data_IF_175733083988
#
_entry.id   IF_175733083988
#
_cell.length_a   1.000
_cell.length_b   1.000
_cell.length_c   1.000
_cell.angle_alpha   90.00
_cell.angle_beta   90.00
_cell.angle_gamma   90.00
#
_symmetry.space_group_name_H-M   'P 1'
#
loop_
_entity.id
_entity.type
_entity.pdbx_description
1 polymer ?
#
# COMPACT_ATOMS: atom_id res chain seq x y z
N UNK A 1 33.09 28.66 18.57
CA UNK A 1 33.25 26.80 18.29
C UNK A 1 32.02 26.13 18.74
N UNK A 2 31.18 25.96 17.56
CA UNK A 2 29.81 25.07 17.90
C UNK A 2 30.01 23.91 18.52
N UNK A 3 29.39 23.91 19.80
CA UNK A 3 29.68 22.56 20.55
C UNK A 3 29.23 21.70 19.49
N UNK A 4 30.31 20.56 19.32
CA UNK A 4 29.87 19.40 18.47
C UNK A 4 28.82 18.60 19.37
N UNK A 5 27.75 18.23 18.94
CA UNK A 5 26.98 17.31 19.47
C UNK A 5 26.74 16.27 18.61
N UNK A 6 26.69 15.13 19.45
CA UNK A 6 26.14 13.95 18.51
C UNK A 6 24.93 13.47 17.82
N UNK A 7 24.46 13.54 16.90
CA UNK A 7 23.43 13.24 16.09
C UNK A 7 22.96 12.06 15.58
N UNK A 8 22.04 11.62 16.04
CA UNK A 8 21.57 10.40 15.80
C UNK A 8 20.39 9.99 15.20
N UNK A 9 20.24 9.11 14.21
CA UNK A 9 18.84 9.43 13.12
C UNK A 9 18.32 7.61 13.21
N UNK A 10 17.16 7.44 13.53
CA UNK A 10 16.81 5.97 13.85
C UNK A 10 15.40 6.08 13.18
N UNK A 11 15.04 7.70 12.57
CA UNK A 11 13.54 7.24 11.33
C UNK A 11 14.44 6.74 9.83
N UNK A 12 14.56 5.90 9.38
CA UNK A 12 14.63 5.58 7.91
C UNK A 12 15.95 4.77 8.51
N UNK A 13 17.35 4.93 7.82
CA UNK A 13 18.42 4.49 7.80
C UNK A 13 19.02 4.94 9.08
N UNK A 14 19.52 3.91 10.09
CA UNK A 14 20.16 4.11 11.03
C UNK A 14 21.50 4.99 10.73
N UNK A 15 22.12 6.14 11.34
CA UNK A 15 22.79 6.80 11.04
C UNK A 15 23.14 7.61 12.47
N UNK A 16 24.74 7.26 12.33
CA UNK A 16 25.27 8.54 14.45
C UNK A 16 26.23 9.06 13.26
N UNK A 17 26.16 10.88 13.58
CA UNK A 17 26.89 11.72 13.04
C UNK A 17 27.39 12.74 14.17
N UNK A 18 28.90 13.16 14.02
CA UNK A 18 29.23 13.91 14.80
C UNK A 18 30.32 14.55 14.46
N UNK A 19 30.47 15.54 14.17
CA UNK A 19 30.83 17.21 13.07
C UNK A 19 30.69 16.46 11.91
N UNK A 20 31.56 16.42 10.96
CA UNK A 20 31.89 15.77 9.30
C UNK A 20 31.69 13.83 9.64
N UNK A 21 31.41 13.35 10.95
CA UNK A 21 32.34 11.86 11.08
C UNK A 21 30.83 11.26 10.76
N UNK A 22 30.52 10.41 10.63
CA UNK A 22 29.08 9.74 9.87
C UNK A 22 29.46 7.98 9.94
N UNK A 23 28.85 7.35 11.00
CA UNK A 23 28.73 6.07 10.96
C UNK A 23 26.94 5.64 10.43
N UNK A 24 27.28 4.07 10.11
CA UNK A 24 25.63 3.82 9.54
C UNK A 24 26.18 2.46 9.60
N UNK A 25 24.47 1.73 9.80
CA UNK A 25 24.23 0.24 9.70
C UNK A 25 24.29 -0.51 8.48
N UNK A 26 24.65 -0.08 7.29
CA UNK A 26 25.50 -0.07 6.18
C UNK A 26 26.40 -0.55 5.65
N UNK A 27 27.29 -0.90 6.49
CA UNK A 27 29.21 -0.75 6.41
C UNK A 27 28.93 -2.53 6.51
N UNK A 28 30.39 -3.01 6.16
CA UNK A 28 30.42 -4.64 5.95
C UNK A 28 30.37 -4.94 7.53
N UNK A 29 30.23 -4.35 8.56
CA UNK A 29 29.92 -4.37 10.57
C UNK A 29 28.90 -5.44 10.18
N UNK A 30 29.20 -6.48 11.83
CA UNK A 30 28.12 -7.77 11.96
C UNK A 30 26.97 -6.85 12.39
N UNK A 31 25.62 -7.39 11.66
CA UNK A 31 24.20 -7.18 12.57
C UNK A 31 24.29 -6.48 14.25
N UNK A 32 24.73 -7.74 14.81
CA UNK A 32 24.91 -7.56 16.30
C UNK A 32 25.23 -6.63 16.91
N UNK A 33 26.83 -5.64 16.07
CA UNK A 33 27.13 -3.93 16.44
C UNK A 33 26.13 -3.17 16.58
N UNK A 34 25.22 -3.20 15.35
CA UNK A 34 24.30 -1.72 15.15
C UNK A 34 22.79 -2.12 16.11
N UNK A 35 22.60 -3.53 16.47
CA UNK A 35 21.77 -4.16 17.00
C UNK A 35 21.70 -3.60 18.69
N UNK A 36 23.05 -3.92 19.27
CA UNK A 36 23.57 -3.55 20.49
C UNK A 36 23.30 -2.06 20.58
N UNK A 37 23.80 -1.18 19.51
CA UNK A 37 24.22 0.13 19.72
C UNK A 37 21.98 0.60 19.58
N UNK A 38 21.57 0.51 18.70
CA UNK A 38 20.23 1.00 18.37
C UNK A 38 19.36 0.39 20.19
N UNK A 39 19.58 -0.43 20.14
CA UNK A 39 18.83 -0.62 21.92
C UNK A 39 19.47 0.12 23.05
N UNK A 40 20.94 0.03 22.80
CA UNK A 40 21.27 1.32 24.11
C UNK A 40 21.04 2.55 24.08
N UNK A 41 20.55 3.34 22.98
CA UNK A 41 20.19 4.50 21.92
C UNK A 41 18.38 4.45 22.79
N UNK A 42 17.82 3.39 22.15
CA UNK A 42 16.48 3.36 22.13
C UNK A 42 16.17 3.38 24.18
N UNK A 43 16.62 2.45 24.68
CA UNK A 43 16.68 2.71 26.02
C UNK A 43 18.00 3.31 27.17
N UNK A 44 18.16 4.26 26.36
CA UNK A 44 19.50 5.18 27.07
C UNK A 44 19.38 5.69 27.92
N UNK A 45 17.92 6.08 29.02
CA UNK A 45 17.81 6.72 30.25
C UNK A 45 17.40 5.04 31.21
N UNK A 46 17.82 3.98 30.71
CA UNK A 46 17.99 2.35 31.48
C UNK A 46 19.09 1.99 31.49
N UNK A 47 19.93 1.09 32.94
CA UNK A 47 20.51 0.53 32.90
C UNK A 47 20.25 -1.00 32.84
N UNK A 48 20.65 -1.83 31.33
CA UNK A 48 20.29 -2.66 31.05
C UNK A 48 21.55 -4.24 31.62
N UNK A 49 21.09 -5.11 32.31
CA UNK A 49 22.42 -6.32 32.23
C UNK A 49 22.87 -6.73 31.64
N UNK A 50 23.48 -7.41 31.70
CA UNK A 50 24.44 -7.86 31.01
C UNK A 50 24.09 -9.31 30.77
N UNK A 51 23.11 -9.75 31.44
CA UNK A 51 22.25 -11.44 30.87
C UNK A 51 21.08 -10.67 29.88
N UNK A 52 20.32 -9.67 30.37
CA UNK A 52 19.50 -8.99 29.07
C UNK A 52 19.98 -8.73 27.64
N UNK A 53 20.96 -8.11 27.96
CA UNK A 53 22.35 -7.93 26.48
C UNK A 53 22.76 -9.33 26.25
N UNK A 54 22.84 -10.44 26.73
CA UNK A 54 23.17 -11.71 25.67
C UNK A 54 22.06 -12.14 25.52
N UNK A 55 20.71 -12.07 26.01
CA UNK A 55 19.84 -12.98 25.58
C UNK A 55 19.26 -12.11 24.17
N UNK A 56 19.45 -10.88 24.45
CA UNK A 56 18.90 -9.88 23.07
C UNK A 56 20.15 -10.35 21.70
N UNK A 57 21.05 -10.49 22.11
CA UNK A 57 21.82 -10.93 20.39
C UNK A 57 21.86 -12.33 20.21
N UNK A 58 22.16 -13.56 21.15
CA UNK A 58 22.64 -14.42 21.04
C UNK A 58 21.13 -15.54 21.82
N UNK A 59 19.48 -15.45 21.53
CA UNK A 59 19.14 -16.04 21.75
C UNK A 59 18.67 -17.57 21.67
N UNK A 60 18.57 -17.98 23.15
CA UNK A 60 18.64 -19.27 23.61
C UNK A 60 19.91 -20.27 22.84
N UNK A 61 20.73 -19.17 22.08
CA UNK A 61 22.47 -20.08 22.33
C UNK A 61 23.03 -20.54 23.67
N UNK A 62 23.26 -21.66 23.47
CA UNK A 62 24.36 -22.12 24.20
C UNK A 62 25.59 -22.07 24.19
N UNK A 63 26.03 -20.67 23.91
CA UNK A 63 27.68 -20.35 24.34
C UNK A 63 28.56 -20.69 25.43
N UNK A 64 29.52 -21.21 25.32
CA UNK A 64 30.64 -21.65 26.29
C UNK A 64 31.18 -20.49 27.05
N UNK A 65 30.91 -19.15 26.65
CA UNK A 65 31.66 -17.74 27.67
C UNK A 65 30.59 -16.96 26.67
N UNK A 66 29.47 -16.28 27.01
CA UNK A 66 28.81 -15.18 26.24
C UNK A 66 29.45 -13.79 26.95
N UNK A 67 29.36 -14.13 28.37
CA UNK A 67 29.99 -12.74 28.99
C UNK A 67 31.60 -12.20 28.10
N UNK A 68 32.46 -13.58 27.33
CA UNK A 68 33.40 -12.90 26.61
C UNK A 68 33.25 -12.78 24.96
N UNK A 69 32.26 -12.89 24.76
CA UNK A 69 31.51 -13.27 23.52
C UNK A 69 31.06 -11.09 23.50
N UNK A 70 30.34 -10.94 24.60
CA UNK A 70 29.82 -9.79 24.69
C UNK A 70 30.90 -8.50 25.14
N UNK A 71 31.63 -8.81 25.57
CA UNK A 71 33.15 -8.00 25.76
C UNK A 71 33.91 -7.61 24.26
N UNK A 72 33.94 -8.78 23.76
CA UNK A 72 34.61 -8.77 22.20
C UNK A 72 33.49 -7.99 21.39
N UNK A 73 32.44 -7.97 21.21
CA UNK A 73 31.54 -7.36 20.82
C UNK A 73 31.44 -5.87 21.18
N UNK A 74 31.65 -5.18 22.72
CA UNK A 74 31.69 -4.21 23.03
C UNK A 74 32.99 -3.41 22.88
N UNK A 75 33.59 -4.17 22.56
CA UNK A 75 35.63 -3.88 21.94
C UNK A 75 35.32 -3.45 20.79
N UNK A 76 34.25 -4.10 19.53
CA UNK A 76 34.13 -3.26 18.69
C UNK A 76 32.85 -2.87 17.82
N UNK A 77 32.20 -2.61 18.94
CA UNK A 77 31.31 -1.38 19.39
C UNK A 77 32.12 0.19 19.26
N UNK A 78 32.95 -0.17 20.37
CA UNK A 78 34.07 0.99 20.45
C UNK A 78 34.60 1.41 19.86
N UNK A 79 35.43 0.21 18.72
CA UNK A 79 35.90 0.47 17.53
C UNK A 79 35.19 1.89 16.21
N UNK A 80 33.96 1.28 16.09
CA UNK A 80 32.79 2.19 15.56
C UNK A 80 32.86 3.06 15.50
N UNK A 81 32.54 3.31 16.82
CA UNK A 81 32.40 4.75 17.43
C UNK A 81 33.43 5.39 17.89
N UNK A 82 35.04 4.97 17.47
CA UNK A 82 35.84 5.64 17.31
C UNK A 82 36.21 6.00 16.06
N UNK A 83 35.61 5.99 14.52
CA UNK A 83 35.42 6.32 13.31
C UNK A 83 34.73 7.37 13.18
N UNK A 84 34.15 8.11 14.36
CA UNK A 84 33.45 9.37 14.55
C UNK A 84 34.22 10.30 15.16
N UNK A 85 35.82 9.90 15.43
CA UNK A 85 36.56 10.58 16.22
C UNK A 85 36.22 11.55 17.37
N UNK A 86 35.00 11.15 17.77
CA UNK A 86 34.24 11.50 19.45
C UNK A 86 35.46 11.20 20.09
N UNK A 87 36.33 12.19 20.98
CA UNK A 87 37.20 12.10 21.98
C UNK A 87 36.96 11.33 23.15
N UNK A 88 35.59 11.11 23.30
CA UNK A 88 34.70 10.93 24.41
C UNK A 88 34.22 9.20 23.95
N UNK A 89 34.45 8.56 22.64
CA UNK A 89 34.08 7.23 21.98
C UNK A 89 33.81 6.44 22.70
N UNK A 90 35.46 6.08 23.58
CA UNK A 90 35.05 5.09 24.36
C UNK A 90 34.32 5.00 25.80
N UNK A 91 33.73 6.55 26.29
CA UNK A 91 32.98 6.53 27.16
C UNK A 91 31.30 6.73 26.86
N UNK A 92 30.71 6.36 25.33
CA UNK A 92 29.07 6.65 24.90
C UNK A 92 28.54 5.23 25.68
N UNK A 93 29.47 4.28 26.51
CA UNK A 93 28.81 3.06 26.38
C UNK A 93 29.78 2.64 27.76
N UNK A 94 28.65 2.93 29.14
CA UNK A 94 29.57 2.57 30.80
C UNK A 94 28.91 1.66 30.91
N UNK A 95 29.76 0.64 31.94
CA UNK A 95 29.75 -0.33 32.43
C UNK A 95 29.71 -0.23 34.38
N UNK A 96 29.07 -0.34 34.96
CA UNK A 96 28.71 -0.30 36.33
C UNK A 96 28.01 -1.84 37.09
N UNK A 97 28.96 -2.14 37.72
CA UNK A 97 27.63 -3.00 38.46
C UNK A 97 27.15 -4.63 38.02
N UNK A 98 27.45 -4.31 36.74
CA UNK A 98 27.42 -5.66 35.99
C UNK A 98 26.21 -5.48 34.80
N UNK A 99 25.70 -4.03 34.76
CA UNK A 99 25.22 -3.43 33.47
C UNK A 99 25.56 -2.62 32.72
N UNK A 100 25.22 -2.32 31.77
CA UNK A 100 25.26 -1.32 30.64
C UNK A 100 24.41 -0.28 30.31
N UNK A 101 25.13 0.74 30.49
CA UNK A 101 24.09 1.55 29.95
C UNK A 101 24.58 2.58 28.82
N UNK A 102 24.09 3.60 28.33
CA UNK A 102 24.40 4.98 27.26
C UNK A 102 24.87 5.96 28.42
N UNK A 103 25.51 6.56 28.04
CA UNK A 103 26.54 7.88 29.21
C UNK A 103 25.81 9.31 28.68
N UNK A 104 24.60 9.42 28.87
CA UNK A 104 23.50 10.59 29.42
C UNK A 104 24.52 11.82 29.88
N UNK A 105 25.61 11.89 29.93
CA UNK A 105 26.21 13.10 30.28
C UNK A 105 26.79 13.47 29.25
N UNK A 106 26.99 13.17 27.94
CA UNK A 106 27.36 13.34 26.41
C UNK A 106 26.22 13.85 25.49
N UNK A 107 26.35 15.44 25.50
CA UNK A 107 25.24 15.98 24.20
C UNK A 107 24.98 15.09 22.98
N UNK A 108 23.53 14.91 23.13
CA UNK A 108 23.51 13.99 22.07
C UNK A 108 21.64 14.67 21.96
N UNK A 109 21.29 14.15 20.54
CA UNK A 109 20.38 14.60 19.67
C UNK A 109 19.57 13.34 19.05
N UNK A 110 18.89 12.62 19.44
CA UNK A 110 18.02 11.82 18.84
C UNK A 110 16.60 12.02 18.04
N UNK A 111 16.43 12.04 16.80
CA UNK A 111 15.24 12.25 15.83
C UNK A 111 14.33 11.79 16.57
N UNK A 112 13.82 10.47 17.18
CA UNK A 112 12.90 9.87 18.14
C UNK A 112 12.24 10.63 18.82
N UNK A 113 13.34 11.14 20.08
CA UNK A 113 13.20 12.34 21.14
C UNK A 113 12.68 13.33 20.72
N UNK A 114 13.50 13.80 19.75
CA UNK A 114 12.96 15.50 19.37
C UNK A 114 11.67 15.40 18.94
N UNK A 115 11.19 14.35 17.76
CA UNK A 115 9.88 14.07 17.03
C UNK A 115 8.81 13.62 18.21
N UNK A 116 8.94 13.35 19.41
CA UNK A 116 7.98 13.26 20.44
C UNK A 116 7.83 14.72 21.17
N UNK A 117 9.33 15.62 21.75
CA UNK A 117 9.48 16.41 21.85
C UNK A 117 8.34 18.01 21.22
N UNK A 118 8.49 17.99 20.18
CA UNK A 118 8.16 19.11 19.46
C UNK A 118 6.54 17.93 19.23
N UNK A 119 6.20 17.03 19.01
CA UNK A 119 4.42 16.74 18.76
C UNK A 119 4.06 17.16 20.56
N UNK A 120 4.21 16.99 21.53
CA UNK A 120 4.35 17.70 22.49
C UNK A 120 4.29 18.98 22.76
N UNK A 121 5.07 19.39 21.98
CA UNK A 121 4.58 21.01 22.01
C UNK A 121 4.04 21.82 21.45
N UNK A 122 3.62 21.01 19.83
CA UNK A 122 2.68 20.95 19.11
C UNK A 122 0.93 21.15 20.17
N UNK A 123 0.90 19.97 20.98
CA UNK A 123 -0.67 19.63 21.87
C UNK A 123 -0.64 20.16 22.24
N UNK A 124 0.60 21.38 23.29
CA UNK A 124 0.29 22.33 24.19
C UNK A 124 0.37 23.92 23.88
N UNK A 125 0.09 23.83 22.23
CA UNK A 125 0.39 25.03 21.50
C UNK A 125 -1.06 25.49 21.56
N UNK A 126 -1.57 26.69 21.84
CA UNK A 126 -2.81 27.47 21.82
C UNK A 126 -2.84 28.32 20.30
N UNK A 127 -1.49 28.79 19.89
CA UNK A 127 -1.52 29.42 18.79
C UNK A 127 -1.47 28.29 17.77
N UNK A 128 -2.52 28.60 16.71
CA UNK A 128 -2.41 27.35 15.43
C UNK A 128 -1.05 27.47 14.27
N UNK A 129 -0.50 28.76 14.25
CA UNK A 129 0.62 29.22 13.71
C UNK A 129 1.89 28.08 14.24
N UNK A 130 2.30 28.09 15.25
CA UNK A 130 3.04 27.62 16.41
C UNK A 130 3.17 26.17 16.30
N UNK A 131 1.69 25.94 16.47
CA UNK A 131 1.50 24.18 16.88
C UNK A 131 1.57 24.11 15.32
N UNK A 132 1.25 24.34 13.99
CA UNK A 132 1.41 24.28 12.71
C UNK A 132 3.16 23.59 12.29
N UNK A 133 4.01 24.84 12.86
CA UNK A 133 5.19 24.91 12.81
C UNK A 133 6.03 23.60 13.47
N UNK A 134 5.12 23.57 14.51
CA UNK A 134 6.20 21.86 15.07
C UNK A 134 5.49 20.67 14.86
N UNK A 135 4.10 20.58 14.06
CA UNK A 135 4.07 19.58 13.64
C UNK A 135 4.74 18.88 12.07
N UNK A 136 4.85 20.27 11.41
CA UNK A 136 5.92 19.76 9.91
C UNK A 136 7.12 19.64 10.47
N UNK A 137 7.80 20.47 11.41
CA UNK A 137 8.97 19.97 11.70
C UNK A 137 9.28 19.00 12.49
N UNK A 138 7.98 17.91 13.59
CA UNK A 138 8.35 16.63 13.52
C UNK A 138 8.56 15.80 12.69
N UNK A 139 7.22 16.49 11.60
CA UNK A 139 6.75 15.30 10.08
C UNK A 139 8.01 15.05 9.38
N UNK A 140 8.81 16.04 9.28
CA UNK A 140 9.98 16.12 8.75
C UNK A 140 11.38 15.27 9.41
N UNK A 141 11.42 15.26 9.98
CA UNK A 141 12.41 14.12 11.02
C UNK A 141 12.00 12.57 10.81
N UNK A 142 10.67 12.54 9.97
CA UNK A 142 10.34 11.10 10.09
C UNK A 142 10.54 10.30 8.51
N UNK A 143 11.69 9.99 8.67
CA UNK A 143 12.01 9.80 6.76
C UNK A 143 11.95 8.09 6.31
N UNK A 144 11.03 7.79 6.86
CA UNK A 144 10.84 6.64 7.19
C UNK A 144 10.84 5.49 8.21
N UNK A 145 10.03 4.30 8.18
CA UNK A 145 9.90 3.67 9.65
C UNK A 145 11.05 3.49 10.56
N UNK A 146 10.67 3.32 11.70
CA UNK A 146 11.61 3.21 12.84
C UNK A 146 13.13 1.94 12.61
N UNK A 147 13.99 2.18 12.61
CA UNK A 147 15.03 1.14 12.65
C UNK A 147 14.52 0.12 11.52
N UNK A 148 14.31 0.01 9.71
CA UNK A 148 14.05 -0.76 9.14
C UNK A 148 15.12 -2.19 9.04
N UNK A 149 16.32 -1.80 9.49
CA UNK A 149 17.20 -2.81 9.50
C UNK A 149 17.31 -4.27 10.63
N UNK A 150 15.98 -3.84 11.64
CA UNK A 150 15.89 -3.99 13.27
C UNK A 150 14.34 -4.36 12.65
N UNK A 151 13.74 -4.58 11.60
CA UNK A 151 12.30 -4.75 11.75
C UNK A 151 12.04 -6.33 11.98
N UNK A 152 12.44 -6.91 12.04
CA UNK A 152 12.84 -8.39 12.48
C UNK A 152 13.06 -8.65 14.10
N UNK A 153 13.27 -7.71 14.76
CA UNK A 153 13.77 -7.58 16.40
C UNK A 153 13.07 -7.74 17.06
N UNK A 154 12.58 -8.19 17.82
CA UNK A 154 10.81 -8.18 18.65
C UNK A 154 10.78 -6.85 19.69
N UNK A 155 12.29 -6.40 20.43
CA UNK A 155 12.01 -5.02 21.07
C UNK A 155 11.68 -3.88 20.31
N UNK A 156 11.88 -4.10 19.05
CA UNK A 156 11.61 -3.14 17.64
C UNK A 156 10.52 -2.73 17.51
N UNK A 157 9.75 -4.03 16.70
CA UNK A 157 8.37 -4.06 16.43
C UNK A 157 7.35 -3.42 17.11
N UNK A 158 6.67 -3.36 18.65
CA UNK A 158 6.40 -2.36 18.91
C UNK A 158 6.36 -0.79 19.41
N UNK A 159 7.66 -0.58 19.31
CA UNK A 159 8.07 0.78 18.91
C UNK A 159 8.19 1.59 17.46
N UNK A 160 8.47 0.35 16.50
CA UNK A 160 7.58 0.90 15.16
C UNK A 160 6.84 0.54 14.74
N UNK A 161 5.62 0.29 15.27
CA UNK A 161 4.29 0.30 15.48
C UNK A 161 3.69 1.67 15.98
N UNK A 162 4.28 2.28 17.37
CA UNK A 162 4.07 3.12 17.92
C UNK A 162 4.66 4.53 17.26
N UNK A 163 5.83 4.71 16.88
CA UNK A 163 6.08 5.83 15.91
C UNK A 163 5.14 5.81 14.60
N UNK A 164 5.16 4.48 14.05
CA UNK A 164 4.25 4.70 12.57
C UNK A 164 2.93 5.61 13.10
N UNK A 165 2.19 5.00 13.94
CA UNK A 165 0.83 5.47 14.17
C UNK A 165 0.72 6.69 14.19
N UNK A 166 1.56 7.11 15.58
CA UNK A 166 2.15 8.88 15.88
C UNK A 166 2.65 9.58 13.87
N UNK A 167 2.99 8.96 13.28
CA UNK A 167 3.27 10.00 12.40
C UNK A 167 2.02 9.97 10.88
N UNK A 168 0.90 8.80 10.87
CA UNK A 168 -0.05 9.38 10.30
C UNK A 168 -1.01 10.10 11.16
N UNK A 169 -1.18 9.98 12.32
CA UNK A 169 -1.92 10.86 12.71
C UNK A 169 -2.07 12.21 13.16
N UNK A 170 -0.30 12.66 12.70
CA UNK A 170 0.30 13.99 13.03
C UNK A 170 -0.11 14.52 11.13
N UNK A 171 0.25 13.32 10.22
CA UNK A 171 0.01 13.91 9.16
C UNK A 171 -1.35 14.41 8.89
N UNK A 172 -2.74 13.33 9.78
CA UNK A 172 -3.69 13.90 9.43
C UNK A 172 -4.46 15.08 10.12
N UNK A 173 -3.72 15.33 11.11
CA UNK A 173 -3.76 16.46 12.11
C UNK A 173 -3.17 17.92 11.24
N UNK A 174 -1.96 17.99 10.84
CA UNK A 174 -1.37 18.82 10.00
C UNK A 174 -2.23 19.31 8.96
N UNK A 175 -2.52 18.09 8.15
CA UNK A 175 -3.66 18.07 6.79
C UNK A 175 -5.36 19.25 7.55
N UNK A 176 -5.34 18.43 8.45
CA UNK A 176 -6.99 19.80 9.27
C UNK A 176 -6.49 20.67 9.03
N UNK A 177 -5.08 21.50 9.77
CA UNK A 177 -5.10 22.47 10.20
C UNK A 177 -4.34 23.41 9.18
N UNK A 178 -3.97 23.19 7.66
CA UNK A 178 -3.61 23.42 6.78
C UNK A 178 -4.64 23.24 5.84
N UNK A 179 -5.96 23.01 6.10
CA UNK A 179 -7.43 22.89 5.20
C UNK A 179 -8.00 23.75 5.52
N UNK A 180 -8.06 24.13 7.34
CA UNK A 180 -8.48 25.77 7.69
C UNK A 180 -7.66 26.77 7.66
N UNK A 181 -6.48 26.56 7.07
CA UNK A 181 -5.81 27.38 6.70
C UNK A 181 -5.86 27.94 5.42
N UNK A 182 -6.67 27.31 4.64
CA UNK A 182 -6.66 27.28 3.03
C UNK A 182 -4.94 26.74 2.39
N UNK A 183 -4.20 26.71 3.01
CA UNK A 183 -3.00 26.39 2.45
C UNK A 183 -2.82 25.20 1.72
N UNK A 184 -3.42 25.20 0.63
CA UNK A 184 -3.27 23.80 -0.34
C UNK A 184 -2.49 23.77 -0.72
N UNK A 185 -1.30 24.33 -1.05
CA UNK A 185 -0.04 24.06 -1.72
C UNK A 185 0.85 23.11 -0.65
N UNK A 186 1.02 23.88 0.64
CA UNK A 186 1.32 22.46 1.68
C UNK A 186 0.64 21.38 2.25
N UNK A 187 -0.27 20.97 1.96
CA UNK A 187 -1.36 20.07 1.95
C UNK A 187 -1.06 19.02 0.82
N UNK A 188 -0.35 19.63 -0.43
CA UNK A 188 -0.01 19.00 -1.89
C UNK A 188 0.89 18.57 -1.32
N UNK A 189 2.50 19.28 -1.04
CA UNK A 189 3.29 18.75 -0.48
C UNK A 189 3.54 17.97 0.76
N UNK A 190 3.03 18.22 1.62
CA UNK A 190 2.81 17.16 2.93
C UNK A 190 2.17 15.64 2.22
N UNK A 191 1.36 15.69 1.47
CA UNK A 191 0.77 14.20 1.45
C UNK A 191 1.64 13.47 0.25
N UNK A 192 2.07 14.31 -0.47
CA UNK A 192 3.31 14.01 -1.30
C UNK A 192 4.53 13.02 -0.53
N UNK A 193 5.10 13.76 0.42
CA UNK A 193 5.76 12.85 1.73
C UNK A 193 5.37 11.99 1.87
N UNK A 194 4.13 11.87 2.50
CA UNK A 194 3.25 11.06 3.47
C UNK A 194 2.70 9.67 2.75
N UNK A 195 2.59 10.05 1.36
CA UNK A 195 2.18 8.20 0.37
C UNK A 195 3.54 7.66 -0.07
N UNK A 196 5.15 8.41 0.14
CA UNK A 196 6.27 7.80 -0.01
C UNK A 196 6.17 6.91 1.23
N UNK A 197 5.71 7.30 2.36
CA UNK A 197 5.87 6.48 3.91
C UNK A 197 4.76 5.67 3.73
N UNK A 198 3.46 5.57 3.58
CA UNK A 198 2.05 4.98 3.75
C UNK A 198 1.07 5.59 2.72
N UNK A 199 1.68 4.42 2.01
CA UNK A 199 0.54 4.54 0.45
C UNK A 199 -0.47 3.86 0.05
N UNK A 200 -0.68 3.56 1.52
CA UNK A 200 -1.94 3.09 1.47
C UNK A 200 -3.03 3.67 2.45
N UNK A 201 -3.24 4.72 3.18
CA UNK A 201 -3.75 5.86 3.70
C UNK A 201 -4.50 6.44 2.72
N UNK A 202 -5.44 5.52 2.34
CA UNK A 202 -6.66 6.40 1.65
C UNK A 202 -7.40 7.99 1.68
N UNK A 203 -7.52 8.35 2.95
CA UNK A 203 -7.67 9.57 3.66
C UNK A 203 -6.67 10.40 3.41
N UNK A 204 -5.20 9.98 3.09
CA UNK A 204 -4.27 11.08 2.80
C UNK A 204 -4.44 11.11 1.10
N UNK A 205 -4.75 10.13 0.38
CA UNK A 205 -5.42 9.98 -0.87
C UNK A 205 -6.57 11.46 -1.19
N UNK A 206 -7.16 11.27 -0.24
CA UNK A 206 -8.47 11.76 -0.60
C UNK A 206 -8.09 13.49 -0.36
N UNK A 207 -7.04 13.28 0.41
CA UNK A 207 -6.70 15.07 1.18
C UNK A 207 -6.01 15.80 0.07
N UNK A 208 -5.32 14.73 -0.58
CA UNK A 208 -4.54 15.59 -1.69
C UNK A 208 -4.92 15.71 -3.19
N UNK A 209 -6.40 14.83 -3.25
CA UNK A 209 -7.12 14.99 -4.48
C UNK A 209 -7.64 16.62 -4.25
N UNK A 210 -8.34 16.73 -3.04
CA UNK A 210 -8.98 17.52 -2.90
C UNK A 210 -8.12 19.09 -2.59
N UNK A 211 -6.76 19.10 -2.25
CA UNK A 211 -6.13 20.41 -2.39
C UNK A 211 -5.83 20.69 -4.17
N UNK A 212 -5.15 19.48 -4.70
CA UNK A 212 -5.33 20.08 -6.18
C UNK A 212 -6.24 20.43 -6.59
N UNK A 213 -7.69 20.05 -6.27
CA UNK A 213 -8.94 20.71 -6.52
C UNK A 213 -9.11 22.11 -6.21
N UNK A 214 -8.59 22.36 -5.06
CA UNK A 214 -8.55 24.11 -4.61
C UNK A 214 -7.64 24.82 -5.48
N UNK A 215 -6.73 24.60 -5.77
CA UNK A 215 -5.53 24.81 -6.40
C UNK A 215 -5.74 25.17 -8.31
N UNK A 216 -6.69 24.92 -8.81
CA UNK A 216 -7.15 24.18 -10.15
C UNK A 216 -6.57 23.30 -10.91
N UNK A 217 -6.10 22.15 -9.69
CA UNK A 217 -5.29 21.25 -11.11
C UNK A 217 -6.05 19.61 -10.98
N UNK A 218 -7.32 20.01 -11.71
CA UNK A 218 -8.38 18.77 -11.90
C UNK A 218 -7.77 17.64 -12.50
N UNK A 219 -6.71 17.77 -13.47
CA UNK A 219 -6.11 16.96 -14.20
C UNK A 219 -5.18 16.13 -13.48
N UNK A 220 -4.65 16.72 -12.41
CA UNK A 220 -3.56 15.78 -11.61
C UNK A 220 -4.44 15.25 -10.61
N UNK A 221 -5.63 15.79 -10.16
CA UNK A 221 -6.58 14.56 -9.45
C UNK A 221 -6.96 13.60 -9.66
N UNK A 222 -7.33 13.58 -11.16
CA UNK A 222 -7.75 12.91 -11.96
C UNK A 222 -7.02 11.09 -11.96
N UNK A 223 -6.01 11.79 -12.64
CA UNK A 223 -4.85 11.00 -12.42
C UNK A 223 -4.39 10.48 -11.47
N UNK A 224 -4.23 11.52 -10.12
CA UNK A 224 -3.69 10.71 -9.12
C UNK A 224 -4.75 9.52 -8.35
N UNK A 225 -6.28 9.85 -9.26
CA UNK A 225 -7.39 8.67 -8.93
C UNK A 225 -7.02 7.25 -9.38
N UNK A 226 -6.79 7.36 -10.39
CA UNK A 226 -6.40 6.00 -11.39
C UNK A 226 -5.21 5.39 -10.67
N UNK A 227 -4.56 6.08 -10.49
CA UNK A 227 -2.73 5.90 -9.46
C UNK A 227 -3.54 4.98 -8.23
N UNK A 228 -4.07 5.41 -7.85
CA UNK A 228 -4.97 4.55 -6.20
C UNK A 228 -5.52 3.48 -6.18
N UNK A 229 -6.39 3.69 -7.54
CA UNK A 229 -7.11 2.68 -7.95
C UNK A 229 -6.22 0.99 -8.76
N UNK A 230 -5.70 1.78 -9.00
CA UNK A 230 -4.74 0.43 -9.56
C UNK A 230 -3.44 0.10 -8.31
N UNK A 231 -3.10 1.21 -7.66
CA UNK A 231 -2.27 0.24 -6.45
C UNK A 231 -3.09 -0.61 -6.07
N UNK A 232 -4.41 0.35 -5.21
CA UNK A 232 -5.32 -0.79 -4.11
C UNK A 232 -5.79 -2.33 -4.99
N UNK A 233 -5.99 -2.26 -5.89
CA UNK A 233 -5.88 -3.38 -7.16
C UNK A 233 -4.81 -4.33 -7.52
N UNK A 234 -4.19 -3.53 -7.42
CA UNK A 234 -2.93 -4.56 -7.69
C UNK A 234 -2.15 -4.90 -6.74
N UNK A 235 -2.19 -4.05 -5.07
CA UNK A 235 -1.72 -4.74 -3.79
C UNK A 235 -2.55 -5.77 -3.49
N UNK A 236 -4.00 -5.27 -3.32
CA UNK A 236 -5.00 -6.26 -2.19
C UNK A 236 -6.14 -7.00 -3.17
N UNK A 237 -6.20 -6.65 -4.73
CA UNK A 237 -7.21 -6.92 -5.65
C UNK A 237 -9.04 -6.37 -4.90
N UNK A 238 -9.03 -5.30 -3.98
CA UNK A 238 -9.88 -4.41 -4.21
C UNK A 238 -9.67 -3.29 -4.63
N UNK A 239 -11.22 -2.80 -4.82
CA UNK A 239 -11.29 -1.45 -5.54
C UNK A 239 -11.20 0.04 -3.98
N UNK A 240 -11.01 1.12 -4.63
CA UNK A 240 -11.17 2.07 -3.01
C UNK A 240 -12.46 2.01 -3.25
N UNK A 241 -12.56 3.06 -1.89
CA UNK A 241 -13.40 3.13 -1.24
C UNK A 241 -14.43 4.12 -1.84
N UNK A 242 -15.90 4.20 -1.14
CA UNK A 242 -17.12 4.82 -1.68
C UNK A 242 -16.67 6.43 -1.50
N UNK A 243 -16.13 6.78 -0.50
CA UNK A 243 -15.50 8.17 -0.21
C UNK A 243 -15.15 8.75 -1.39
N UNK A 244 -13.58 8.00 -1.66
CA UNK A 244 -12.95 8.00 -2.94
C UNK A 244 -14.00 7.79 -3.80
N UNK A 245 -14.12 7.33 -4.58
CA UNK A 245 -14.98 7.14 -5.63
C UNK A 245 -15.85 8.56 -5.80
N UNK A 246 -16.66 8.45 -4.30
CA UNK A 246 -17.62 10.04 -4.68
C UNK A 246 -16.76 11.25 -4.82
N UNK A 247 -15.84 11.45 -4.56
CA UNK A 247 -14.19 12.50 -4.49
C UNK A 247 -14.08 12.65 -6.10
N UNK A 248 -13.95 11.22 -6.61
CA UNK A 248 -13.58 11.46 -8.36
C UNK A 248 -14.91 11.26 -9.10
N UNK A 249 -16.14 11.32 -8.30
CA UNK A 249 -17.42 11.77 -8.87
C UNK A 249 -17.72 13.05 -9.26
N UNK A 250 -17.20 13.88 -7.96
CA UNK A 250 -17.53 15.43 -7.97
C UNK A 250 -16.67 15.97 -8.65
N UNK A 251 -14.97 15.82 -8.58
CA UNK A 251 -14.12 15.79 -9.50
C UNK A 251 -14.30 15.76 -10.98
N UNK A 252 -14.93 14.82 -11.66
CA UNK A 252 -15.47 14.15 -13.14
C UNK A 252 -16.74 15.21 -13.52
N UNK A 253 -17.51 15.44 -12.41
CA UNK A 253 -18.36 16.88 -12.67
C UNK A 253 -18.04 17.43 -12.78
N UNK A 254 -17.12 18.51 -11.86
CA UNK A 254 -15.86 19.81 -12.25
C UNK A 254 -15.19 20.09 -13.27
N UNK A 255 -14.96 18.77 -13.79
CA UNK A 255 -14.21 18.84 -15.33
C UNK A 255 -15.15 18.89 -16.04
N UNK A 256 -16.66 17.63 -16.47
CA UNK A 256 -17.24 18.15 -17.48
C UNK A 256 -17.66 19.16 -17.42
N UNK A 257 -18.43 19.89 -16.67
CA UNK A 257 -18.74 21.30 -16.45
C UNK A 257 -18.19 22.46 -17.31
N UNK A 258 -16.89 22.48 -17.76
CA UNK A 258 -16.05 22.93 -19.09
C UNK A 258 -15.67 22.77 -20.11
N UNK A 259 -16.53 21.40 -20.66
CA UNK A 259 -16.71 21.08 -21.90
C UNK A 259 -18.07 20.80 -22.43
N UNK A 260 -18.96 21.72 -23.05
CA UNK A 260 -20.09 21.58 -23.54
C UNK A 260 -19.88 21.53 -25.26
N UNK A 261 -18.63 20.48 -25.02
CA UNK A 261 -18.42 20.12 -26.67
C UNK A 261 -18.57 18.59 -27.01
N UNK A 262 -19.64 17.75 -27.54
CA UNK A 262 -19.69 17.17 -27.91
C UNK A 262 -18.99 16.16 -28.57
N UNK A 263 -18.25 16.75 -29.22
CA UNK A 263 -16.94 16.06 -29.89
C UNK A 263 -15.67 15.98 -28.44
N UNK A 264 -16.00 16.63 -27.88
CA UNK A 264 -14.71 16.03 -26.93
C UNK A 264 -15.26 15.16 -25.53
N UNK A 265 -16.51 15.14 -25.69
CA UNK A 265 -17.56 14.04 -24.55
C UNK A 265 -17.00 12.80 -25.92
N UNK A 266 -17.33 13.04 -26.95
CA UNK A 266 -17.20 11.33 -27.74
C UNK A 266 -15.49 10.80 -28.10
N UNK A 267 -14.41 12.21 -28.10
CA UNK A 267 -13.16 12.25 -28.35
C UNK A 267 -13.23 11.03 -26.49
N UNK A 268 -13.42 11.92 -25.20
CA UNK A 268 -13.21 10.96 -24.21
C UNK A 268 -13.69 9.59 -23.93
N UNK A 269 -15.24 9.04 -24.44
CA UNK A 269 -15.47 7.93 -24.49
C UNK A 269 -15.06 6.86 -25.43
N UNK A 270 -14.02 7.19 -26.56
CA UNK A 270 -13.24 6.61 -27.37
C UNK A 270 -12.36 5.74 -26.86
N UNK A 271 -12.22 4.07 -26.96
CA UNK A 271 -11.23 3.71 -26.51
C UNK A 271 -10.31 3.99 -27.09
N UNK A 272 -8.96 4.21 -26.45
CA UNK A 272 -7.86 4.87 -26.57
C UNK A 272 -6.79 3.76 -26.95
N UNK A 273 -7.17 2.66 -26.32
CA UNK A 273 -6.39 1.39 -26.49
C UNK A 273 -6.91 0.04 -27.01
N UNK A 274 -6.87 0.17 -28.43
CA UNK A 274 -7.08 -0.82 -29.01
C UNK A 274 -6.55 -2.56 -28.54
N UNK A 275 -7.45 -3.01 -27.58
CA UNK A 275 -6.83 -4.68 -26.89
C UNK A 275 -7.39 -5.37 -27.54
N UNK A 276 -6.50 -6.37 -28.73
CA UNK A 276 -7.44 -7.57 -29.12
C UNK A 276 -8.23 -8.18 -28.68
N UNK A 277 -9.68 -8.24 -28.73
CA UNK A 277 -10.11 -9.20 -27.82
C UNK A 277 -11.79 -8.77 -27.36
N UNK A 278 -12.21 -9.87 -26.70
CA UNK A 278 -13.27 -8.71 -25.70
C UNK A 278 -13.11 -7.80 -24.39
N UNK A 279 -14.16 -7.03 -24.05
CA UNK A 279 -14.38 -6.08 -23.33
C UNK A 279 -14.21 -6.83 -22.18
N UNK A 280 -13.03 -6.72 -21.24
CA UNK A 280 -12.56 -7.33 -19.93
C UNK A 280 -13.16 -5.97 -18.95
N UNK A 281 -13.73 -5.88 -18.06
CA UNK A 281 -14.45 -5.06 -17.16
C UNK A 281 -14.21 -5.38 -15.79
N UNK A 282 -14.35 -4.62 -15.08
CA UNK A 282 -14.99 -4.72 -12.94
C UNK A 282 -16.32 -5.11 -13.57
N UNK A 283 -16.88 -6.06 -12.23
CA UNK A 283 -17.92 -6.57 -12.31
C UNK A 283 -19.22 -5.70 -11.68
N UNK A 284 -18.88 -4.37 -11.07
CA UNK A 284 -19.90 -3.61 -11.61
C UNK A 284 -20.23 -3.09 -12.79
N UNK A 285 -19.20 -2.72 -13.13
CA UNK A 285 -19.43 -2.75 -14.86
C UNK A 285 -20.29 -3.44 -15.96
N UNK A 286 -19.81 -4.66 -15.66
CA UNK A 286 -20.36 -5.53 -15.62
C UNK A 286 -22.12 -5.85 -15.27
N UNK A 287 -22.37 -5.80 -14.46
CA UNK A 287 -23.50 -5.47 -14.31
C UNK A 287 -24.56 -4.44 -14.60
N UNK A 288 -24.13 -2.96 -15.03
CA UNK A 288 -24.67 -2.25 -15.61
C UNK A 288 -24.81 -2.52 -17.07
N UNK A 289 -23.94 -3.63 -17.59
CA UNK A 289 -23.85 -3.52 -18.86
C UNK A 289 -24.86 -5.10 -19.49
N UNK A 290 -25.28 -5.39 -18.30
CA UNK A 290 -26.01 -7.27 -18.34
C UNK A 290 -27.84 -6.66 -18.29
N UNK A 291 -27.75 -5.09 -17.15
CA UNK A 291 -29.36 -4.42 -17.20
C UNK A 291 -29.29 -3.88 -18.74
N UNK A 292 -28.78 -3.43 -19.31
CA UNK A 292 -28.65 -2.86 -20.46
C UNK A 292 -29.37 -3.78 -21.89
N UNK A 293 -28.43 -4.99 -21.75
CA UNK A 293 -28.31 -5.98 -22.67
C UNK A 293 -29.48 -6.78 -22.64
N UNK A 294 -29.79 -7.34 -20.94
CA UNK A 294 -31.53 -7.13 -20.30
C UNK A 294 -32.58 -6.53 -21.35
N UNK A 295 -32.57 -5.58 -21.27
CA UNK A 295 -33.48 -4.31 -21.55
C UNK A 295 -33.54 -4.65 -23.32
N UNK A 296 -32.23 -4.99 -23.99
CA UNK A 296 -32.16 -4.56 -25.57
C UNK A 296 -33.40 -5.79 -25.87
N UNK A 297 -32.48 -7.12 -25.23
CA UNK A 297 -32.91 -8.32 -25.86
C UNK A 297 -34.13 -8.48 -25.79
N UNK A 298 -35.68 -7.78 -24.68
CA UNK A 298 -36.21 -7.60 -24.63
C UNK A 298 -36.90 -7.09 -25.73
N UNK A 299 -36.57 -5.74 -26.02
CA UNK A 299 -37.08 -5.22 -27.12
C UNK A 299 -36.60 -5.97 -28.71
N UNK A 300 -35.99 -6.34 -29.35
CA UNK A 300 -35.05 -6.78 -30.36
C UNK A 300 -35.56 -8.17 -30.44
N UNK A 301 -36.08 -9.07 -29.31
CA UNK A 301 -36.38 -10.46 -29.52
C UNK A 301 -34.85 -11.29 -29.54
N UNK A 302 -34.08 -10.65 -29.33
CA UNK A 302 -32.81 -11.58 -29.54
C UNK A 302 -32.00 -12.64 -27.75
N UNK A 303 -31.69 -13.58 -28.56
CA UNK A 303 -31.84 -14.26 -26.62
C UNK A 303 -29.84 -13.71 -26.44
N UNK A 304 -29.47 -13.30 -25.42
CA UNK A 304 -28.69 -12.97 -25.49
C UNK A 304 -28.28 -14.37 -24.03
N UNK A 305 -26.97 -14.57 -23.82
CA UNK A 305 -26.83 -15.76 -23.15
C UNK A 305 -25.63 -15.63 -22.22
N UNK A 306 -25.51 -15.95 -20.35
CA UNK A 306 -24.79 -15.34 -19.79
C UNK A 306 -23.94 -16.80 -19.72
N UNK A 307 -22.68 -17.17 -20.04
CA UNK A 307 -21.77 -18.02 -19.44
C UNK A 307 -20.96 -18.09 -18.18
N UNK A 308 -21.09 -18.89 -16.66
CA UNK A 308 -20.17 -18.88 -15.93
C UNK A 308 -19.22 -20.14 -16.32
N UNK A 309 -17.73 -19.42 -16.35
CA UNK A 309 -16.66 -20.10 -16.62
C UNK A 309 -15.97 -20.40 -14.78
N UNK A 310 -15.83 -21.65 -14.18
CA UNK A 310 -15.12 -22.14 -13.52
C UNK A 310 -13.89 -22.73 -13.87
N UNK A 311 -12.74 -22.37 -13.16
CA UNK A 311 -11.31 -23.13 -13.10
C UNK A 311 -11.46 -24.28 -11.48
N UNK A 312 -11.36 -25.34 -11.79
CA UNK A 312 -11.54 -26.33 -10.72
C UNK A 312 -10.14 -27.21 -11.26
N UNK A 313 -9.69 -27.98 -10.31
CA UNK A 313 -8.83 -29.43 -9.90
C UNK A 313 -9.79 -30.42 -10.70
N UNK A 314 -9.37 -31.27 -11.37
CA UNK A 314 -9.45 -32.56 -12.40
C UNK A 314 -10.38 -33.40 -11.39
N UNK A 315 -9.70 -33.49 -9.85
CA UNK A 315 -9.92 -34.33 -8.39
C UNK A 315 -10.58 -33.73 -7.42
N UNK A 316 -11.16 -32.57 -7.86
CA UNK A 316 -11.87 -31.52 -6.55
C UNK A 316 -11.46 -31.09 -5.75
N UNK A 317 -9.69 -31.17 -5.17
CA UNK A 317 -9.02 -30.93 -4.68
C UNK A 317 -9.03 -29.10 -4.53
N UNK A 318 -8.59 -28.98 -3.58
CA UNK A 318 -8.68 -27.20 -3.25
C UNK A 318 -6.94 -27.14 -3.83
N UNK A 319 -6.70 -26.22 -4.89
CA UNK A 319 -5.75 -25.85 -5.47
C UNK A 319 -5.00 -24.74 -4.98
N UNK A 320 -3.36 -24.64 -4.41
CA UNK A 320 -2.86 -23.78 -3.53
C UNK A 320 -2.83 -22.11 -4.57
N UNK A 321 -3.67 -21.45 -3.74
CA UNK A 321 -3.92 -19.83 -3.99
C UNK A 321 -2.94 -19.39 -5.28
N UNK A 322 -1.37 -19.41 -5.17
CA UNK A 322 -0.54 -19.19 -6.19
C UNK A 322 -0.90 -20.01 -7.62
N UNK A 323 -1.07 -21.03 -7.56
CA UNK A 323 -1.41 -21.66 -8.58
C UNK A 323 -2.48 -21.17 -9.41
N UNK A 324 -4.05 -21.16 -8.56
CA UNK A 324 -5.16 -20.58 -9.23
C UNK A 324 -4.77 -19.10 -9.67
N UNK A 325 -3.87 -18.04 -8.86
CA UNK A 325 -4.04 -16.86 -9.80
C UNK A 325 -3.44 -17.00 -11.24
N UNK A 326 -1.76 -17.53 -11.02
CA UNK A 326 -1.17 -17.56 -12.64
C UNK A 326 -1.98 -18.54 -13.57
N UNK A 327 -2.86 -19.23 -13.34
CA UNK A 327 -3.72 -19.85 -14.38
C UNK A 327 -5.33 -19.28 -14.53
N UNK A 328 -5.52 -18.39 -13.72
CA UNK A 328 -6.84 -17.45 -13.61
C UNK A 328 -6.29 -16.25 -15.01
N UNK A 329 -5.22 -15.71 -14.46
CA UNK A 329 -4.20 -14.77 -15.88
C UNK A 329 -4.19 -15.24 -16.86
N UNK A 330 -3.85 -16.34 -17.32
CA UNK A 330 -3.97 -17.00 -18.34
C UNK A 330 -5.26 -17.26 -18.80
N UNK A 331 -6.12 -18.00 -17.97
CA UNK A 331 -7.71 -18.41 -18.46
C UNK A 331 -7.93 -16.69 -19.07
N UNK A 332 -8.04 -15.71 -18.48
CA UNK A 332 -8.28 -14.20 -18.86
C UNK A 332 -7.57 -13.72 -20.06
N UNK A 333 -6.57 -14.01 -20.26
CA UNK A 333 -6.25 -13.83 -21.99
C UNK A 333 -6.73 -14.82 -23.16
N UNK A 334 -6.95 -16.01 -22.49
CA UNK A 334 -7.24 -16.95 -23.36
C UNK A 334 -8.64 -16.32 -23.71
N UNK A 335 -9.74 -16.40 -22.52
CA UNK A 335 -10.83 -15.37 -22.63
C UNK A 335 -10.80 -14.71 -23.77
N UNK A 336 -10.15 -14.05 -23.02
CA UNK A 336 -9.92 -12.13 -24.16
C UNK A 336 -9.94 -12.44 -25.85
N UNK A 337 -8.83 -13.06 -26.16
CA UNK A 337 -8.41 -13.88 -27.45
C UNK A 337 -9.89 -14.52 -27.68
N UNK A 338 -9.88 -15.62 -27.13
CA UNK A 338 -11.35 -16.31 -27.62
C UNK A 338 -12.56 -15.47 -27.84
N UNK A 339 -12.60 -14.70 -27.67
CA UNK A 339 -14.38 -13.75 -27.71
C UNK A 339 -13.88 -12.94 -29.03
N UNK A 340 -15.07 -12.41 -29.52
CA UNK A 340 -14.98 -10.88 -30.57
C UNK A 340 -15.06 -9.71 -29.85
N UNK A 341 -15.40 -8.55 -29.87
CA UNK A 341 -14.28 -7.29 -29.62
C UNK A 341 -15.97 -7.06 -29.16
N UNK A 342 -17.10 -7.38 -29.62
CA UNK A 342 -18.23 -7.17 -28.71
C UNK A 342 -18.40 -7.70 -27.65
N UNK A 343 -18.17 -8.84 -27.26
CA UNK A 343 -18.30 -9.96 -26.14
C UNK A 343 -17.62 -9.17 -24.57
N UNK A 344 -18.36 -9.13 -23.83
CA UNK A 344 -18.48 -8.93 -22.81
C UNK A 344 -17.76 -9.81 -21.65
N UNK A 345 -16.83 -9.70 -20.68
CA UNK A 345 -16.75 -10.77 -19.53
C UNK A 345 -16.07 -10.06 -18.40
N UNK A 346 -16.07 -10.70 -17.11
CA UNK A 346 -15.41 -10.19 -15.85
C UNK A 346 -15.24 -11.56 -14.92
N UNK A 347 -13.81 -10.90 -13.81
CA UNK A 347 -13.93 -11.48 -13.10
C UNK A 347 -15.02 -11.68 -11.60
N UNK A 348 -15.64 -12.78 -11.88
CA UNK A 348 -16.82 -13.23 -10.78
C UNK A 348 -15.99 -13.48 -9.55
N UNK A 349 -15.05 -14.46 -9.20
CA UNK A 349 -14.17 -14.81 -8.24
C UNK A 349 -13.04 -15.31 -8.23
N UNK A 350 -12.13 -15.72 -7.10
CA UNK A 350 -10.81 -15.93 -7.41
C UNK A 350 -10.89 -17.12 -8.32
N UNK A 351 -11.47 -18.50 -8.55
CA UNK A 351 -11.97 -19.43 -9.46
C UNK A 351 -12.76 -19.28 -10.78
N UNK A 352 -13.23 -18.06 -10.78
CA UNK A 352 -14.58 -18.23 -11.75
C UNK A 352 -14.37 -17.19 -12.52
N UNK A 353 -15.05 -16.99 -14.02
CA UNK A 353 -15.59 -15.47 -14.82
C UNK A 353 -16.86 -15.77 -15.12
N UNK A 354 -17.42 -14.53 -15.56
CA UNK A 354 -18.70 -14.54 -15.89
C UNK A 354 -18.24 -13.65 -17.48
N UNK A 355 -18.87 -14.24 -18.58
CA UNK A 355 -19.24 -14.18 -20.02
C UNK A 355 -20.65 -13.67 -20.81
N UNK A 356 -20.62 -12.53 -21.49
CA UNK A 356 -21.78 -12.28 -22.01
C UNK A 356 -21.66 -12.55 -22.93
N UNK A 357 -22.41 -13.40 -23.79
CA UNK A 357 -22.24 -13.43 -25.17
C UNK A 357 -22.60 -12.81 -26.13
N UNK A 358 -23.08 -11.69 -26.86
CA UNK A 358 -24.09 -11.16 -27.34
C UNK A 358 -24.66 -11.36 -29.07
N UNK A 359 -26.17 -11.42 -28.74
CA UNK A 359 -26.44 -11.95 -30.20
C UNK A 359 -26.45 -13.43 -30.80
N UNK A 360 -26.35 -14.26 -30.09
CA UNK A 360 -25.68 -15.47 -29.91
C UNK A 360 -26.70 -16.49 -29.84
N UNK A 361 -27.24 -17.61 -30.92
CA UNK A 361 -28.21 -18.78 -30.42
C UNK A 361 -27.36 -19.77 -29.57
N UNK A 362 -28.14 -20.65 -28.53
CA UNK A 362 -26.97 -21.60 -27.87
C UNK A 362 -26.11 -22.33 -28.76
N UNK A 363 -26.48 -22.86 -29.80
CA UNK A 363 -25.58 -23.24 -30.13
C UNK A 363 -23.97 -22.29 -30.58
N UNK A 364 -24.45 -21.19 -30.96
CA UNK A 364 -23.14 -20.93 -31.29
C UNK A 364 -22.58 -20.49 -29.94
N UNK A 365 -23.13 -20.18 -28.43
CA UNK A 365 -22.52 -20.15 -27.38
C UNK A 365 -22.14 -21.05 -27.01
N UNK A 366 -22.51 -22.59 -27.22
CA UNK A 366 -21.31 -23.87 -27.13
C UNK A 366 -20.48 -24.27 -28.03
N UNK A 367 -20.23 -23.44 -29.27
CA UNK A 367 -19.08 -22.88 -30.08
C UNK A 367 -18.18 -22.01 -29.43
N UNK A 368 -18.42 -21.28 -29.01
CA UNK A 368 -17.55 -20.55 -28.57
C UNK A 368 -16.92 -20.98 -27.29
N UNK A 369 -17.99 -21.60 -26.20
CA UNK A 369 -17.63 -22.32 -25.21
C UNK A 369 -16.27 -23.57 -25.43
N UNK A 370 -16.65 -24.42 -26.18
CA UNK A 370 -15.71 -25.63 -26.51
C UNK A 370 -14.37 -25.13 -27.17
N UNK A 371 -14.54 -23.44 -28.12
CA UNK A 371 -13.29 -22.87 -28.65
C UNK A 371 -12.06 -21.91 -27.16
N UNK A 372 -12.91 -21.68 -26.01
CA UNK A 372 -12.56 -21.31 -25.37
C UNK A 372 -11.33 -22.27 -24.28
N UNK A 373 -12.29 -23.53 -24.20
CA UNK A 373 -11.63 -24.60 -23.64
C UNK A 373 -10.30 -25.41 -24.29
N UNK A 374 -10.95 -25.63 -25.98
CA UNK A 374 -9.56 -25.95 -26.97
C UNK A 374 -8.39 -25.00 -27.00
N UNK A 375 -8.59 -23.57 -26.58
CA UNK A 375 -7.65 -23.17 -26.79
C UNK A 375 -6.72 -22.87 -25.32
N UNK A 376 -7.45 -23.01 -24.18
CA UNK A 376 -6.89 -23.15 -22.90
C UNK A 376 -5.89 -24.69 -23.36
N UNK A 377 -6.58 -25.64 -23.25
CA UNK A 377 -6.14 -26.86 -23.43
C UNK A 377 -4.34 -26.77 -24.30
N UNK A 378 -4.60 -26.24 -25.63
CA UNK A 378 -3.11 -26.43 -26.42
C UNK A 378 -2.16 -25.43 -25.96
N UNK A 379 -2.67 -24.07 -25.03
CA UNK A 379 -1.79 -23.46 -24.41
C UNK A 379 -1.01 -24.22 -23.38
N UNK A 380 -1.76 -24.77 -22.41
CA UNK A 380 -1.19 -24.87 -21.38
C UNK A 380 -1.92 -26.68 -20.76
N UNK A 381 -1.32 -27.66 -21.82
CA UNK A 381 -1.23 -28.99 -21.81
C UNK A 381 -0.85 -29.65 -20.64
N UNK A 382 -0.14 -28.68 -19.80
CA UNK A 382 0.75 -29.23 -18.38
C UNK A 382 -0.36 -28.65 -17.03
N UNK A 383 -1.40 -27.87 -17.11
CA UNK A 383 -2.40 -27.38 -16.38
C UNK A 383 -3.01 -28.27 -15.70
N UNK A 384 -2.81 -27.61 -14.13
CA UNK A 384 -3.73 -28.72 -13.34
C UNK A 384 -5.08 -28.46 -13.35
N UNK A 385 -5.55 -27.30 -13.63
CA UNK A 385 -7.37 -26.99 -14.02
C UNK A 385 -7.67 -27.34 -14.99
N UNK A 386 -8.93 -27.43 -14.73
CA UNK A 386 -10.22 -27.89 -15.92
C UNK A 386 -11.23 -27.11 -15.51
N UNK A 387 -11.53 -26.50 -16.68
CA UNK A 387 -12.53 -25.26 -16.92
C UNK A 387 -13.90 -26.46 -17.50
N UNK A 388 -14.68 -25.79 -16.06
CA UNK A 388 -16.09 -25.87 -15.93
C UNK A 388 -17.06 -24.57 -16.77
N UNK A 389 -18.29 -25.39 -17.49
CA UNK A 389 -18.99 -24.27 -18.30
C UNK A 389 -20.38 -24.10 -17.75
N UNK A 390 -21.35 -23.58 -17.36
CA UNK A 390 -22.69 -23.12 -17.27
C UNK A 390 -23.24 -21.84 -18.16
N UNK A 391 -23.79 -22.51 -19.22
CA UNK A 391 -24.50 -21.29 -19.73
C UNK A 391 -26.38 -21.16 -19.12
N UNK A 392 -26.61 -20.04 -19.42
CA UNK A 392 -27.65 -19.49 -19.18
C UNK A 392 -28.15 -18.37 -20.29
N UNK A 393 -29.72 -18.33 -20.79
CA UNK A 393 -30.43 -17.55 -21.33
C UNK A 393 -30.35 -16.21 -20.23
N UNK A 394 -30.09 -15.06 -20.93
CA UNK A 394 -30.09 -13.84 -19.82
C UNK A 394 -31.85 -13.71 -19.87
N UNK A 395 -32.44 -13.22 -18.10
CA UNK A 395 -33.95 -13.50 -17.72
C UNK A 395 -34.46 -12.35 -18.45
N UNK A 396 -35.72 -12.30 -19.17
CA UNK A 396 -36.43 -10.83 -19.40
C UNK A 396 -35.84 -10.17 -17.98
N UNK A 397 -36.22 -9.26 -18.21
CA UNK A 397 -36.35 -8.14 -16.74
C UNK A 397 -37.66 -8.49 -16.37
N UNK A 398 -37.92 -8.84 -15.19
CA UNK A 398 -39.55 -9.25 -14.68
C UNK A 398 -40.34 -7.66 -14.47
N UNK A 399 -41.36 -8.18 -15.91
CA UNK A 399 -42.30 -6.83 -15.41
C UNK A 399 -43.17 -7.28 -13.94
N UNK A 400 -42.60 -5.66 -13.65
CA UNK A 400 -43.85 -6.08 -11.98
C UNK A 400 -44.95 -5.93 -12.32
N UNK A 401 -45.39 -5.35 -13.18
CA UNK A 401 -46.90 -4.56 -13.53
C UNK A 401 -47.84 -5.83 -14.64
N UNK A 402 -47.87 -7.42 -13.99
CA UNK A 402 -48.56 -8.08 -14.56
C UNK A 402 -49.34 -9.10 -13.60
N UNK A 403 -49.15 -9.18 -12.70
CA UNK A 403 -49.88 -9.66 -11.46
C UNK A 403 -50.75 -8.94 -10.24
N UNK A 404 -51.85 -7.69 -10.76
CA UNK A 404 -52.72 -7.13 -10.43
C UNK A 404 -53.98 -7.41 -10.91
N UNK A 405 -54.14 -8.23 -11.87
CA UNK A 405 -55.65 -8.42 -12.39
C UNK A 405 -55.39 -10.11 -12.95
N UNK A 406 -56.39 -10.61 -12.26
CA UNK A 406 -57.14 -12.08 -12.73
C UNK A 406 -57.51 -12.69 -11.25
N UNK A 407 -58.58 -12.40 -10.95
CA UNK A 407 -59.33 -13.44 -9.82
C UNK A 407 -59.69 -13.17 -8.85
#
# INVERSE_FOLDING_TARGET
MSEQILKIKMFGEFSMTYGSNTVNDKSNRSKKIWTLLEYLIVFRNKEISQADIIELLWPGEEADNPANALKTLLFRVRSVLGDLQFSSGKNIIIYRRGTYAWNNALPVLVDTEEFERLTALAASSEDKQKKLDYLLSALNLYKGDFLPGASDEFWAVPICTYFHAKYIRHVHETIALLTDMSKFDDIITLCRSAILIEPYDEQVHCSLMRALMAVGAQQNALQHYEYVTDLFFSQFGITPSDQLTALYKEIAKACNATELDLNIIKDNLREYSLRPGAFFCEYEVFKDIYRLEARVAVRTGQATYICLVTAADPFGKTLATKTINVSMDRLKDIIAFSLRRGDVFTRYSVTQFLIMLQSASYEKSDMVIKRIHRNYKKAYPKSKVDLHFKLLPLDAVFNIDSDSNLS
#
